data_IF_646008592432
#
_entry.id   IF_646008592432
#
_cell.length_a   1.000
_cell.length_b   1.000
_cell.length_c   1.000
_cell.angle_alpha   90.00
_cell.angle_beta   90.00
_cell.angle_gamma   90.00
#
_symmetry.space_group_name_H-M   'P 1'
#
loop_
_entity.id
_entity.type
_entity.pdbx_description
1 polymer ?
#
# COMPACT_ATOMS: atom_id res chain seq x y z
N UNK A 1 -13.26 -11.30 3.58
CA UNK A 1 -12.52 -10.08 3.91
C UNK A 1 -10.87 -9.97 3.35
N UNK A 2 -10.98 -8.43 2.80
CA UNK A 2 -9.45 -8.16 2.80
C UNK A 2 -8.64 -7.83 4.11
N UNK A 3 -7.29 -8.05 4.04
CA UNK A 3 -6.95 -7.58 5.34
C UNK A 3 -6.36 -6.05 4.61
N UNK A 4 -6.30 -5.37 5.71
CA UNK A 4 -6.73 -3.83 6.25
C UNK A 4 -5.42 -3.30 6.81
N UNK A 5 -3.97 -3.27 5.83
CA UNK A 5 -3.02 -2.35 7.11
C UNK A 5 -3.32 -0.94 6.66
N UNK A 6 -3.35 -0.41 8.16
CA UNK A 6 -3.83 0.75 8.23
C UNK A 6 -2.55 1.94 8.86
N UNK A 7 -2.42 3.04 7.79
CA UNK A 7 -0.99 3.95 7.87
C UNK A 7 0.11 3.09 6.64
N UNK A 8 0.13 2.15 6.32
CA UNK A 8 1.10 1.60 5.11
C UNK A 8 0.94 2.62 4.07
N UNK A 9 2.51 2.51 3.69
CA UNK A 9 2.79 2.81 2.50
C UNK A 9 3.44 2.51 1.83
N UNK A 10 2.82 2.04 0.40
CA UNK A 10 3.56 0.54 -0.40
C UNK A 10 4.30 0.80 -1.27
N UNK A 11 5.21 1.59 -1.00
CA UNK A 11 6.37 1.33 -1.89
C UNK A 11 7.49 2.80 -1.24
N UNK A 12 8.61 2.44 -2.05
CA UNK A 12 10.13 2.93 -0.88
C UNK A 12 10.12 4.32 -0.84
N UNK A 13 10.68 4.87 -0.19
CA UNK A 13 10.49 6.26 0.05
C UNK A 13 8.89 7.00 0.38
N UNK A 14 8.31 6.44 0.51
CA UNK A 14 6.91 6.43 0.29
C UNK A 14 6.00 7.95 1.97
N UNK A 15 6.08 8.84 1.39
CA UNK A 15 5.91 9.58 2.64
C UNK A 15 4.35 10.47 2.19
N UNK A 16 3.45 10.68 3.25
CA UNK A 16 2.35 11.79 3.42
C UNK A 16 2.73 13.22 3.50
N UNK A 17 3.27 13.84 2.44
CA UNK A 17 3.46 15.16 2.29
C UNK A 17 2.60 15.67 1.29
N UNK A 18 2.95 17.16 1.06
CA UNK A 18 2.30 17.79 -0.04
C UNK A 18 2.65 17.04 -1.36
N UNK A 19 1.36 16.77 -2.23
CA UNK A 19 1.26 15.98 -3.43
C UNK A 19 0.93 16.72 -4.26
N UNK A 20 1.27 16.45 -5.84
CA UNK A 20 0.53 17.45 -6.74
C UNK A 20 -0.66 16.44 -7.35
N UNK A 21 -1.73 16.43 -7.52
CA UNK A 21 -2.86 15.52 -8.53
C UNK A 21 -2.17 16.08 -9.90
N UNK A 22 -2.38 14.95 -10.83
CA UNK A 22 -1.40 15.36 -12.17
C UNK A 22 -3.21 14.52 -13.04
N UNK A 23 -3.91 13.94 -12.46
CA UNK A 23 -5.72 13.83 -12.91
C UNK A 23 -6.12 13.98 -12.12
N UNK A 24 -7.17 14.72 -12.51
CA UNK A 24 -8.87 15.19 -11.47
C UNK A 24 -8.68 13.81 -10.52
N UNK A 25 -9.29 14.18 -9.27
CA UNK A 25 -9.68 13.25 -8.25
C UNK A 25 -10.86 13.46 -7.60
N UNK A 26 -11.77 12.33 -6.99
CA UNK A 26 -13.02 12.59 -6.62
C UNK A 26 -12.50 11.94 -5.10
N UNK A 27 -13.01 12.54 -4.00
CA UNK A 27 -12.76 12.04 -2.33
C UNK A 27 -13.95 11.44 -2.00
N UNK A 28 -13.69 10.25 -1.61
CA UNK A 28 -15.08 9.24 -0.80
C UNK A 28 -14.85 9.87 1.00
N UNK A 29 -15.90 8.96 0.80
CA UNK A 29 -15.84 9.72 2.87
C UNK A 29 -15.55 8.48 3.64
N UNK A 30 -15.19 7.43 2.74
CA UNK A 30 -14.15 6.24 3.55
C UNK A 30 -13.16 5.50 1.97
N UNK A 31 -12.76 4.38 2.31
CA UNK A 31 -12.32 3.38 1.54
C UNK A 31 -13.43 3.00 0.81
N UNK A 32 -13.37 2.41 -0.42
CA UNK A 32 -14.69 1.58 -1.44
C UNK A 32 -15.96 2.43 -1.26
N UNK A 33 -16.19 3.48 -0.37
CA UNK A 33 -17.22 4.54 -0.49
C UNK A 33 -17.75 4.32 -2.03
N UNK A 34 -19.18 5.45 -1.30
CA UNK A 34 -20.03 5.61 -2.64
C UNK A 34 -20.10 7.44 -2.72
N UNK A 35 -19.83 7.95 -1.32
CA UNK A 35 -20.53 9.28 -1.42
C UNK A 35 -19.45 10.48 -1.47
N UNK A 36 -19.47 11.08 -2.39
CA UNK A 36 -18.40 12.07 -3.35
C UNK A 36 -18.36 13.12 -2.17
N UNK A 37 -17.23 13.22 -1.32
CA UNK A 37 -17.23 14.55 -0.23
C UNK A 37 -16.79 15.88 -1.21
N UNK A 38 -15.39 15.67 -2.00
CA UNK A 38 -14.84 16.70 -2.70
C UNK A 38 -14.14 16.15 -4.16
N UNK A 39 -14.10 16.86 -5.00
CA UNK A 39 -13.62 17.25 -6.63
C UNK A 39 -12.41 18.14 -6.31
N UNK A 40 -11.38 17.16 -6.99
CA UNK A 40 -9.83 17.85 -7.04
C UNK A 40 -9.65 18.12 -8.56
N UNK A 41 -9.55 19.01 -8.83
CA UNK A 41 -9.29 18.96 -10.27
C UNK A 41 -7.28 18.90 -10.57
N UNK A 42 -6.74 18.24 -11.73
CA UNK A 42 -5.85 17.99 -12.01
C UNK A 42 -4.72 19.48 -11.81
N UNK A 43 -3.39 19.39 -11.08
CA UNK A 43 -2.48 20.11 -11.24
C UNK A 43 -2.80 21.10 -9.93
N UNK A 44 -3.56 20.61 -8.66
CA UNK A 44 -3.49 20.56 -7.54
C UNK A 44 -2.83 20.20 -6.62
N UNK A 45 -2.23 21.21 -5.65
CA UNK A 45 -1.55 20.81 -4.76
C UNK A 45 -2.77 20.28 -3.03
N UNK A 46 -2.41 19.33 -2.98
CA UNK A 46 -2.87 18.47 -1.77
C UNK A 46 -2.15 17.91 -0.61
N UNK A 47 -2.94 17.62 0.27
CA UNK A 47 -2.00 16.73 1.57
C UNK A 47 -2.11 15.31 1.83
N UNK A 48 -1.30 14.64 2.19
CA UNK A 48 -1.41 13.28 1.42
C UNK A 48 -1.66 13.28 3.29
N UNK A 49 -2.50 12.34 4.12
CA UNK A 49 -2.75 12.35 5.41
C UNK A 49 -2.24 10.96 6.17
N UNK A 50 -2.70 9.90 5.28
CA UNK A 50 -2.22 8.59 5.81
C UNK A 50 -2.89 7.55 4.52
N UNK A 51 -2.54 6.28 4.72
CA UNK A 51 -3.07 5.55 3.47
C UNK A 51 -4.16 4.28 4.40
N UNK A 52 -4.44 3.15 3.23
CA UNK A 52 -4.74 1.94 3.46
C UNK A 52 -4.29 1.21 2.63
N UNK A 53 -3.77 -0.13 3.23
CA UNK A 53 -3.49 -1.19 1.67
C UNK A 53 -4.52 -2.27 2.39
N UNK A 54 -5.40 -2.34 1.11
CA UNK A 54 -6.19 -3.55 1.13
C UNK A 54 -6.08 -4.68 0.25
N UNK A 55 -5.56 -5.70 0.72
CA UNK A 55 -5.07 -7.01 0.18
C UNK A 55 -5.71 -8.18 0.57
N UNK A 56 -5.57 -9.34 -0.50
CA UNK A 56 -6.03 -10.30 -0.51
C UNK A 56 -4.66 -11.11 -0.23
N UNK A 57 -5.03 -11.76 1.09
CA UNK A 57 -3.64 -12.69 1.45
C UNK A 57 -3.73 -13.96 0.19
N UNK A 58 -2.29 -13.62 0.11
CA UNK A 58 -1.67 -15.11 -0.60
C UNK A 58 -0.88 -15.83 0.13
N UNK A 59 -1.22 -17.45 0.38
CA UNK A 59 -0.81 -18.27 1.08
C UNK A 59 0.88 -18.83 0.12
N UNK A 60 1.95 -18.38 1.23
CA UNK A 60 3.06 -18.61 0.66
C UNK A 60 3.79 -19.93 1.68
N UNK A 61 4.63 -21.05 1.15
CA UNK A 61 5.29 -21.78 1.77
C UNK A 61 6.60 -21.27 1.50
N UNK A 62 7.28 -20.56 3.16
CA UNK A 62 8.93 -20.11 2.97
C UNK A 62 9.83 -20.78 2.37
N UNK A 63 10.57 -20.75 1.26
CA UNK A 63 11.67 -21.55 0.74
C UNK A 63 12.48 -21.87 1.46
N UNK A 64 13.13 -20.31 1.99
CA UNK A 64 14.38 -20.12 3.65
C UNK A 64 14.12 -19.62 3.94
N UNK A 65 14.92 -19.56 5.26
CA UNK A 65 14.67 -18.54 6.05
C UNK A 65 14.95 -17.04 6.16
N UNK A 66 13.87 -16.32 6.82
CA UNK A 66 13.92 -14.63 6.35
C UNK A 66 14.72 -14.00 7.07
N UNK A 67 16.12 -13.45 7.11
CA UNK A 67 16.92 -12.77 8.19
C UNK A 67 15.92 -11.47 9.21
N UNK A 68 16.37 -11.45 10.52
CA UNK A 68 15.81 -10.88 10.99
C UNK A 68 14.32 -10.98 11.68
N UNK A 69 13.34 -12.56 11.08
CA UNK A 69 12.59 -12.49 10.92
C UNK A 69 12.41 -14.47 12.20
N UNK A 70 11.29 -14.67 12.68
CA UNK A 70 11.35 -15.83 12.93
C UNK A 70 10.55 -16.90 11.93
N UNK A 71 10.42 -16.48 11.16
CA UNK A 71 10.05 -17.10 9.50
C UNK A 71 11.59 -18.30 9.39
N UNK A 72 11.17 -19.48 9.16
CA UNK A 72 11.99 -20.71 8.62
C UNK A 72 11.23 -21.23 7.19
N UNK A 73 12.39 -21.76 6.33
CA UNK A 73 12.10 -22.75 5.61
C UNK A 73 10.83 -23.73 5.81
N UNK A 74 9.97 -23.78 5.25
CA UNK A 74 8.72 -24.58 5.33
C UNK A 74 7.78 -24.21 6.06
N UNK A 75 7.76 -23.01 6.79
CA UNK A 75 6.82 -22.19 7.45
C UNK A 75 5.74 -21.56 6.56
N UNK A 76 4.42 -21.55 6.79
CA UNK A 76 3.63 -20.93 6.24
C UNK A 76 3.00 -19.47 6.18
N UNK A 77 3.44 -18.57 5.37
CA UNK A 77 2.93 -16.89 5.28
C UNK A 77 2.19 -16.78 4.86
N UNK A 78 1.49 -15.57 4.93
CA UNK A 78 0.64 -15.21 4.17
C UNK A 78 1.13 -13.87 3.16
N UNK A 79 1.25 -13.32 2.16
CA UNK A 79 1.84 -12.22 1.43
C UNK A 79 0.63 -11.23 1.31
N UNK A 80 0.74 -10.14 1.84
CA UNK A 80 -0.31 -9.04 1.93
C UNK A 80 -0.31 -8.18 0.70
N UNK A 81 1.17 -7.15 0.62
CA UNK A 81 1.66 -6.21 -0.42
C UNK A 81 2.67 -6.21 -0.62
N UNK A 82 3.05 -5.44 -1.23
CA UNK A 82 4.79 -5.27 -1.78
C UNK A 82 4.58 -4.01 -1.12
N UNK A 83 6.09 -4.10 -0.61
CA UNK A 83 6.62 -2.84 0.39
C UNK A 83 7.70 -2.23 -0.36
N UNK A 84 7.99 -2.49 -1.67
CA UNK A 84 9.01 -1.57 -2.62
C UNK A 84 10.58 -2.67 -2.23
N UNK A 85 11.41 -2.39 -3.42
CA UNK A 85 12.20 -3.05 -3.42
C UNK A 85 12.51 -4.27 -3.71
N UNK A 86 11.46 -5.37 -3.53
CA UNK A 86 11.53 -6.15 -3.68
C UNK A 86 11.01 -7.35 -2.47
N UNK A 87 10.50 -5.89 -1.61
CA UNK A 87 10.43 -6.85 -0.04
C UNK A 87 8.47 -6.56 -0.09
N UNK A 88 8.02 -8.03 0.13
CA UNK A 88 6.68 -7.76 0.70
C UNK A 88 6.41 -7.74 2.37
N UNK A 89 5.52 -7.38 2.57
CA UNK A 89 4.91 -7.09 3.67
C UNK A 89 3.87 -8.64 3.95
N UNK A 90 4.19 -9.36 4.96
CA UNK A 90 3.71 -10.74 4.91
C UNK A 90 3.35 -10.91 6.43
N UNK A 91 2.18 -11.60 6.57
CA UNK A 91 1.54 -11.85 8.19
C UNK A 91 2.20 -13.68 8.06
N UNK A 92 2.26 -13.59 9.37
CA UNK A 92 3.58 -14.65 10.09
C UNK A 92 2.88 -14.83 11.74
N UNK A 93 2.17 -16.01 12.34
CA UNK A 93 1.85 -16.11 13.45
C UNK A 93 1.29 -14.81 14.00
N UNK A 94 0.65 -14.28 13.56
CA UNK A 94 -0.11 -12.86 14.25
C UNK A 94 0.86 -11.30 14.30
N UNK A 95 1.53 -11.37 13.68
CA UNK A 95 2.37 -10.38 13.78
C UNK A 95 2.89 -10.21 11.61
N UNK A 96 2.94 -8.67 11.27
CA UNK A 96 3.48 -8.54 10.50
C UNK A 96 4.96 -8.26 10.16
N UNK A 97 5.83 -8.87 9.20
CA UNK A 97 7.31 -8.51 8.43
C UNK A 97 7.58 -8.31 7.36
N UNK A 98 8.27 -7.35 7.21
CA UNK A 98 8.67 -7.09 5.60
C UNK A 98 9.53 -8.13 4.90
N UNK A 99 9.76 -8.78 4.30
CA UNK A 99 10.27 -9.92 3.65
C UNK A 99 10.63 -9.71 2.04
N UNK A 100 12.13 -10.22 2.44
CA UNK A 100 12.74 -10.04 0.25
C UNK A 100 12.22 -11.10 -0.45
N UNK A 101 11.07 -10.83 -1.62
CA UNK A 101 11.08 -11.78 -2.25
C UNK A 101 11.85 -11.61 -3.59
N UNK A 102 13.08 -10.88 -3.19
CA UNK A 102 13.84 -10.89 -4.98
C UNK A 102 14.21 -12.31 -4.87
N UNK A 103 14.62 -12.70 -3.98
CA UNK A 103 15.39 -14.55 -4.16
C UNK A 103 14.63 -15.96 -3.69
N UNK A 104 14.87 -16.56 -4.34
CA UNK A 104 13.83 -17.79 -3.60
C UNK A 104 12.71 -18.59 -4.49
N UNK A 105 11.97 -19.42 -4.14
CA UNK A 105 10.72 -19.60 -5.30
C UNK A 105 9.78 -18.66 -5.00
N UNK A 106 9.97 -17.89 -4.43
CA UNK A 106 9.35 -16.39 -3.76
C UNK A 106 9.06 -15.82 -4.55
N UNK A 107 10.33 -15.40 -5.55
CA UNK A 107 10.36 -14.22 -6.75
C UNK A 107 9.69 -14.62 -7.81
N UNK A 108 9.38 -16.19 -8.03
CA UNK A 108 8.18 -16.89 -9.08
C UNK A 108 6.82 -16.94 -8.52
N UNK A 109 6.34 -16.22 -7.74
CA UNK A 109 4.91 -16.34 -7.20
C UNK A 109 4.43 -15.22 -7.98
N UNK A 110 2.87 -15.43 -8.39
CA UNK A 110 1.95 -14.73 -9.32
C UNK A 110 1.54 -13.28 -7.94
N UNK A 111 2.29 -12.72 -7.43
CA UNK A 111 2.13 -11.62 -6.38
C UNK A 111 1.07 -10.79 -6.83
N UNK A 112 0.88 -10.60 -8.14
CA UNK A 112 0.33 -9.63 -8.67
C UNK A 112 -1.68 -10.06 -8.36
N UNK A 113 -1.57 -11.14 -7.56
CA UNK A 113 -2.98 -11.85 -6.88
C UNK A 113 -3.39 -11.73 -5.88
N UNK A 114 -2.02 -11.20 -4.84
CA UNK A 114 -2.38 -9.80 -4.22
C UNK A 114 -3.46 -9.11 -3.74
N UNK A 115 -4.04 -8.55 -4.86
CA UNK A 115 -4.74 -7.74 -5.28
C UNK A 115 -4.85 -6.88 -4.43
N UNK A 116 -3.70 -6.20 -4.18
CA UNK A 116 -3.75 -5.04 -3.44
C UNK A 116 -4.17 -3.72 -4.18
N UNK A 117 -4.80 -2.96 -3.24
CA UNK A 117 -5.52 -1.42 -3.87
C UNK A 117 -4.46 -0.34 -2.40
N UNK A 118 -4.51 0.36 -3.07
CA UNK A 118 -3.72 1.82 -1.66
C UNK A 118 -4.85 2.92 -2.35
N UNK A 119 -5.21 2.74 -0.77
CA UNK A 119 -6.73 4.11 -0.60
C UNK A 119 -6.21 4.94 0.59
N UNK A 120 -5.26 6.03 -0.17
CA UNK A 120 -4.95 7.19 0.20
C UNK A 120 -6.06 8.26 0.92
N UNK A 121 -6.06 9.19 1.90
CA UNK A 121 -6.85 9.80 2.93
C UNK A 121 -5.97 11.34 2.01
N UNK A 122 -7.05 11.99 1.33
CA UNK A 122 -5.76 13.34 1.37
C UNK A 122 -6.66 14.62 1.81
N UNK A 123 -5.95 15.40 1.97
CA UNK A 123 -6.35 16.81 2.47
C UNK A 123 -6.26 18.27 1.38
N UNK A 124 -7.27 18.65 1.18
CA UNK A 124 -7.67 19.70 0.29
C UNK A 124 -6.70 20.99 0.87
N UNK A 125 -6.83 22.23 0.23
CA UNK A 125 -5.81 23.53 0.85
C UNK A 125 -7.59 23.83 1.37
N UNK A 126 -8.77 23.97 1.14
CA UNK A 126 -10.05 24.51 1.77
C UNK A 126 -10.55 23.76 3.17
N UNK A 127 -9.32 22.53 3.40
CA UNK A 127 -10.01 21.61 4.33
C UNK A 127 -10.51 20.47 4.27
N UNK A 128 -10.80 20.39 2.95
CA UNK A 128 -11.49 19.05 2.93
C UNK A 128 -11.09 17.56 2.89
N UNK A 129 -12.01 16.75 3.70
CA UNK A 129 -10.30 15.69 3.41
C UNK A 129 -11.58 14.71 2.99
N UNK A 130 -10.79 13.46 2.37
CA UNK A 130 -11.40 12.37 2.09
C UNK A 130 -10.45 11.35 1.06
N UNK A 131 -10.75 10.10 1.05
CA UNK A 131 -10.01 8.62 0.30
C UNK A 131 -10.92 8.84 -0.76
N UNK A 132 -9.28 7.96 -1.40
CA UNK A 132 -9.26 8.15 -3.00
C UNK A 132 -8.16 6.91 -3.16
N UNK A 133 -8.58 5.85 -4.63
CA UNK A 133 -8.10 4.92 -4.41
C UNK A 133 -6.88 5.53 -5.63
N UNK A 134 -5.75 4.85 -4.96
CA UNK A 134 -4.24 5.62 -5.54
C UNK A 134 -4.66 4.92 -7.13
N UNK A 135 -4.49 5.42 -7.95
CA UNK A 135 -4.10 5.13 -9.71
C UNK A 135 -2.80 5.48 -10.35
N UNK A 136 -1.98 6.17 -9.46
CA UNK A 136 -0.91 7.02 -9.88
C UNK A 136 -1.53 8.32 -10.31
N UNK A 137 -2.18 8.70 -9.70
CA UNK A 137 -2.80 10.09 -9.68
C UNK A 137 -2.19 11.28 -9.10
N UNK A 138 -0.87 10.85 -8.55
CA UNK A 138 -0.39 11.76 -7.65
C UNK A 138 0.69 12.29 -8.00
N UNK A 139 1.98 13.17 -8.12
CA UNK A 139 3.27 13.27 -8.10
C UNK A 139 3.56 13.65 -6.79
N UNK A 140 4.84 13.40 -6.35
CA UNK A 140 5.66 13.65 -5.13
C UNK A 140 5.04 13.31 -4.25
N UNK A 141 5.06 11.85 -3.84
CA UNK A 141 4.25 10.79 -3.24
C UNK A 141 5.65 10.20 -2.20
N UNK A 142 7.04 10.19 -2.76
CA UNK A 142 8.29 9.31 -2.59
C UNK A 142 9.00 10.37 -1.96
N UNK A 143 10.12 10.68 -1.65
CA UNK A 143 11.11 10.96 -1.05
C UNK A 143 12.53 10.41 -1.35
N UNK A 144 12.34 10.00 -2.42
CA UNK A 144 13.93 9.35 -2.51
C UNK A 144 14.94 10.92 -3.09
N UNK A 145 15.61 11.15 -2.32
CA UNK A 145 16.33 12.03 -3.37
C UNK A 145 15.92 13.22 -4.41
#
# INVERSE_FOLDING_TARGET
NPYIDRGACPFECCTYRVWTTNLPVSLLDKPAGKTVVAKVPTKTGVTGVTGEVHSTPLRVVASHAFEGTPIKKGDVLFALHYAGEGFFTVWFKGKTYDVDFSEGAESSLPLDKTNQSWWVQIRTKDGKTGWVLDKNQFDNQDSCG
#
